data_IF_455854979600
#
_entry.id   IF_455854979600
#
_cell.length_a   1.000
_cell.length_b   1.000
_cell.length_c   1.000
_cell.angle_alpha   90.00
_cell.angle_beta   90.00
_cell.angle_gamma   90.00
#
_symmetry.space_group_name_H-M   'P 1'
#
loop_
_entity.id
_entity.type
_entity.pdbx_description
1 polymer ?
#
# COMPACT_ATOMS: atom_id res chain seq x y z
N UNK A 1 -6.30 -17.77 -23.53
CA UNK A 1 -7.58 -16.87 -22.63
C UNK A 1 -6.61 -16.36 -21.91
N UNK A 2 -7.37 -15.06 -21.69
CA UNK A 2 -6.68 -13.87 -21.19
C UNK A 2 -7.52 -13.56 -19.95
N UNK A 3 -7.08 -13.70 -18.17
CA UNK A 3 -8.39 -12.89 -17.26
C UNK A 3 -8.19 -11.62 -17.22
N UNK A 4 -8.73 -10.84 -17.00
CA UNK A 4 -8.38 -8.98 -17.10
C UNK A 4 -9.27 -8.47 -15.82
N UNK A 5 -8.76 -8.00 -14.63
CA UNK A 5 -8.72 -7.50 -13.63
C UNK A 5 -8.83 -6.24 -13.48
N UNK A 6 -10.26 -5.30 -12.77
CA UNK A 6 -10.10 -4.21 -12.70
C UNK A 6 -9.11 -3.69 -11.72
N UNK A 7 -8.07 -3.30 -11.11
CA UNK A 7 -7.66 -2.66 -9.59
C UNK A 7 -6.91 -1.79 -9.99
N UNK A 8 -6.17 -1.11 -8.92
CA UNK A 8 -5.34 -0.31 -8.83
C UNK A 8 -3.41 -0.63 -9.13
N UNK A 9 -2.44 -0.33 -9.55
CA UNK A 9 -1.47 -0.92 -9.72
C UNK A 9 -0.75 0.15 -9.24
N UNK A 10 0.14 -0.43 -8.17
CA UNK A 10 0.98 0.65 -6.96
C UNK A 10 2.37 0.52 -7.85
N UNK A 11 3.37 1.35 -7.89
CA UNK A 11 4.72 1.41 -7.66
C UNK A 11 5.06 2.21 -6.62
N UNK A 12 6.07 2.21 -5.73
CA UNK A 12 6.88 2.26 -4.78
C UNK A 12 8.12 1.67 -4.05
N UNK A 13 8.74 2.31 -3.65
CA UNK A 13 10.17 1.89 -2.73
C UNK A 13 10.21 0.62 -2.04
N UNK A 14 10.97 -0.26 -1.55
CA UNK A 14 10.85 -1.52 -0.89
C UNK A 14 10.31 -1.09 0.38
N UNK A 15 10.53 -0.30 1.15
CA UNK A 15 10.70 0.25 2.46
C UNK A 15 8.41 0.46 2.37
N UNK A 16 8.42 1.49 1.58
CA UNK A 16 6.65 1.59 1.35
C UNK A 16 6.30 0.37 1.00
N UNK A 17 6.72 -0.16 0.18
CA UNK A 17 5.86 -1.73 -0.31
C UNK A 17 5.75 -2.52 0.97
N UNK A 18 6.85 -2.64 1.72
CA UNK A 18 7.09 -3.36 2.91
C UNK A 18 5.78 -2.94 3.79
N UNK A 19 5.55 -1.54 4.25
CA UNK A 19 4.31 -0.83 4.77
C UNK A 19 3.53 -0.91 4.74
N UNK A 20 2.96 -1.25 3.44
CA UNK A 20 1.59 -1.62 2.83
C UNK A 20 1.36 -2.98 2.69
N UNK A 21 2.37 -3.78 2.73
CA UNK A 21 2.00 -5.59 2.99
C UNK A 21 1.82 -5.67 4.13
N UNK A 22 2.24 -5.28 5.16
CA UNK A 22 2.01 -5.02 7.00
C UNK A 22 0.93 -4.57 7.12
N UNK A 23 0.29 -3.18 6.68
CA UNK A 23 -1.11 -2.89 6.77
C UNK A 23 -2.33 -3.69 6.47
N UNK A 24 -1.87 -4.26 5.30
CA UNK A 24 -2.73 -5.56 4.85
C UNK A 24 -2.80 -6.54 5.74
N UNK A 25 -1.54 -7.32 5.95
CA UNK A 25 -1.23 -8.42 6.81
C UNK A 25 -2.24 -8.45 8.21
N UNK A 26 -2.55 -7.07 8.74
CA UNK A 26 -3.17 -6.68 10.15
C UNK A 26 -4.61 -6.54 10.33
N UNK A 27 -5.19 -6.44 8.67
CA UNK A 27 -6.97 -6.51 8.41
C UNK A 27 -6.92 -7.66 8.29
N UNK A 28 -8.66 -7.82 8.91
CA UNK A 28 -9.28 -8.99 8.95
C UNK A 28 -9.27 -9.66 7.52
N UNK A 29 -9.48 -11.16 7.16
CA UNK A 29 -9.31 -11.59 5.88
C UNK A 29 -10.60 -10.87 4.67
N UNK A 30 -11.65 -10.73 5.40
CA UNK A 30 -12.93 -10.15 4.74
C UNK A 30 -12.29 -8.17 3.80
N UNK A 31 -10.99 -7.54 4.94
CA UNK A 31 -10.70 -6.32 4.41
C UNK A 31 -9.30 -6.34 3.97
N UNK A 32 -8.59 -7.52 3.58
CA UNK A 32 -7.58 -8.04 3.05
C UNK A 32 -7.63 -7.15 1.66
N UNK A 33 -6.83 -5.93 1.19
CA UNK A 33 -7.10 -5.50 0.02
C UNK A 33 -6.01 -5.75 -1.49
N UNK A 34 -4.78 -6.21 -0.65
CA UNK A 34 -3.88 -6.59 -1.84
C UNK A 34 -4.54 -7.94 -2.98
N UNK A 35 -3.83 -7.88 -4.02
CA UNK A 35 -4.56 -9.15 -5.06
C UNK A 35 -3.57 -9.85 -5.26
N UNK A 36 -2.37 -8.97 -5.64
CA UNK A 36 -1.32 -9.64 -6.44
C UNK A 36 0.21 -8.88 -5.59
N UNK A 37 1.49 -9.24 -5.20
CA UNK A 37 2.25 -8.71 -5.43
C UNK A 37 3.32 -9.07 -6.67
N UNK A 38 3.52 -8.02 -7.36
CA UNK A 38 4.40 -8.78 -8.76
C UNK A 38 5.69 -8.30 -8.83
N UNK A 39 6.49 -7.86 -7.97
CA UNK A 39 7.46 -7.61 -7.32
C UNK A 39 7.76 -6.96 -6.29
N UNK A 40 8.90 -6.59 -5.59
CA UNK A 40 9.30 -6.28 -4.24
C UNK A 40 8.58 -4.42 -4.07
N UNK A 41 8.59 -4.11 -5.39
CA UNK A 41 8.00 -2.73 -5.53
C UNK A 41 6.58 -2.82 -6.38
N UNK A 42 6.47 -3.64 -6.63
CA UNK A 42 5.28 -3.34 -7.43
C UNK A 42 4.01 -4.30 -6.94
N UNK A 43 2.75 -3.71 -6.36
CA UNK A 43 1.62 -4.59 -6.10
C UNK A 43 0.45 -4.13 -6.99
N UNK A 44 -0.92 -5.12 -7.17
CA UNK A 44 -2.08 -4.96 -7.85
C UNK A 44 -3.04 -5.27 -6.46
N UNK A 45 -3.77 -3.62 -6.27
CA UNK A 45 -4.49 -4.13 -4.90
C UNK A 45 -5.88 -3.49 -5.45
N UNK A 46 -7.12 -3.74 -4.54
CA UNK A 46 -8.46 -3.50 -5.13
C UNK A 46 -8.95 -1.63 -4.88
N UNK A 47 -9.11 -1.24 -6.16
CA UNK A 47 -9.74 -0.04 -6.54
C UNK A 47 -9.97 0.85 -5.78
N UNK A 48 -10.58 1.10 -4.20
CA UNK A 48 -11.11 1.73 -3.51
C UNK A 48 -10.36 1.90 -2.35
N UNK A 49 -9.20 1.47 -2.89
CA UNK A 49 -8.09 1.76 -1.43
C UNK A 49 -6.94 2.74 -1.67
N UNK A 50 -6.99 3.29 -3.25
CA UNK A 50 -6.14 4.29 -2.91
C UNK A 50 -5.97 5.52 -2.55
N UNK A 51 -7.17 6.20 -1.88
CA UNK A 51 -6.99 6.92 -0.95
C UNK A 51 -6.87 6.64 0.67
N UNK A 52 -7.60 5.47 1.01
CA UNK A 52 -6.90 5.28 2.78
C UNK A 52 -5.27 4.43 2.64
N UNK A 53 -4.77 4.20 1.21
CA UNK A 53 -3.23 3.90 1.37
C UNK A 53 -2.46 5.34 1.41
N UNK A 54 -2.96 6.52 0.84
CA UNK A 54 -2.06 7.51 0.40
C UNK A 54 -2.08 8.41 2.07
N UNK A 55 -3.51 8.28 2.44
CA UNK A 55 -2.91 8.92 4.24
C UNK A 55 -2.01 8.20 5.04
N UNK A 56 -2.59 7.10 4.61
CA UNK A 56 -1.64 6.29 5.73
C UNK A 56 0.19 6.18 5.92
N UNK A 57 0.36 6.81 4.20
CA UNK A 57 1.52 6.76 3.64
C UNK A 57 2.07 7.89 4.44
N UNK A 58 1.35 9.12 4.17
CA UNK A 58 1.43 10.71 4.74
C UNK A 58 1.60 10.38 6.33
N UNK A 59 0.91 9.90 7.02
CA UNK A 59 0.82 9.72 8.31
C UNK A 59 2.15 9.00 8.84
N UNK A 60 2.37 8.31 7.98
CA UNK A 60 3.81 7.11 8.52
C UNK A 60 4.99 8.32 7.80
N UNK A 61 5.01 8.85 6.83
CA UNK A 61 5.78 9.84 6.72
C UNK A 61 6.33 10.71 7.71
N UNK A 62 5.46 12.10 7.88
CA UNK A 62 5.42 12.39 9.06
C UNK A 62 5.73 12.34 10.44
N UNK A 63 5.69 11.08 10.72
CA UNK A 63 6.30 10.24 12.13
C UNK A 63 7.59 10.14 11.98
N UNK A 64 7.68 9.67 10.91
CA UNK A 64 9.19 9.64 10.81
C UNK A 64 10.14 10.29 9.98
N UNK A 65 9.82 11.79 10.00
CA UNK A 65 10.33 12.79 9.76
C UNK A 65 11.03 13.55 10.18
N UNK A 66 11.76 14.25 10.95
CA UNK A 66 12.43 14.55 11.75
C UNK A 66 12.45 16.03 11.75
N UNK A 67 11.85 16.94 12.67
CA UNK A 67 11.09 18.29 12.40
C UNK A 67 12.59 18.85 13.38
N UNK A 68 12.90 20.12 13.18
CA UNK A 68 14.10 20.75 14.17
C UNK A 68 12.90 21.42 14.95
N UNK A 69 13.20 21.48 16.18
CA UNK A 69 12.57 22.31 17.27
C UNK A 69 13.19 23.67 17.24
N UNK A 70 11.78 24.44 16.93
CA UNK A 70 11.81 25.82 16.76
C UNK A 70 12.46 26.64 18.21
#
# INVERSE_FOLDING_TARGET
MVNAIKGLFISCDIPMAQFIVNMNASMPASEKFIMHILDPTHMFIQPNMGDYIKSKMAEFRDQNSYEKPT
#
